data_IF_621194534239
#
_entry.id   IF_621194534239
#
_cell.length_a   1.000
_cell.length_b   1.000
_cell.length_c   1.000
_cell.angle_alpha   90.00
_cell.angle_beta   90.00
_cell.angle_gamma   90.00
#
_symmetry.space_group_name_H-M   'P 1'
#
loop_
_entity.id
_entity.type
_entity.pdbx_description
1 polymer ?
#
# COMPACT_ATOMS: atom_id res chain seq x y z
N UNK A 1 -11.18 1.65 -26.91
CA UNK A 1 -9.61 2.00 -26.80
C UNK A 1 -9.07 2.29 -25.89
N UNK A 2 -8.88 1.54 -24.84
CA UNK A 2 -8.37 1.87 -23.17
C UNK A 2 -6.99 2.98 -23.92
N UNK A 3 -6.97 3.92 -23.38
CA UNK A 3 -5.89 4.91 -23.52
C UNK A 3 -4.47 4.20 -23.07
N UNK A 4 -3.19 4.03 -23.43
CA UNK A 4 -2.35 2.85 -23.51
C UNK A 4 -1.79 3.87 -21.83
N UNK A 5 -1.59 3.55 -20.74
CA UNK A 5 -1.46 3.94 -19.73
C UNK A 5 0.49 3.29 -19.20
N UNK A 6 0.98 4.30 -19.38
CA UNK A 6 2.33 4.66 -18.96
C UNK A 6 2.61 4.70 -17.67
N UNK A 7 3.65 3.41 -17.25
CA UNK A 7 3.71 3.38 -15.92
C UNK A 7 4.48 4.67 -15.26
N UNK A 8 5.40 5.28 -15.91
CA UNK A 8 5.93 6.47 -15.83
C UNK A 8 5.83 7.80 -15.74
N UNK A 9 4.43 7.74 -16.33
CA UNK A 9 3.27 9.17 -15.99
C UNK A 9 2.73 8.79 -15.10
N UNK A 10 2.52 7.64 -14.23
CA UNK A 10 1.32 7.24 -13.23
C UNK A 10 1.98 7.20 -11.84
N UNK A 11 3.62 6.68 -11.92
CA UNK A 11 4.38 6.78 -10.90
C UNK A 11 4.88 7.93 -10.65
N UNK A 12 5.03 9.15 -11.35
CA UNK A 12 5.51 10.52 -11.22
C UNK A 12 4.31 11.04 -10.33
N UNK A 13 2.99 11.22 -10.68
CA UNK A 13 2.08 11.51 -10.32
C UNK A 13 1.51 11.27 -8.80
N UNK A 14 1.72 9.69 -8.73
CA UNK A 14 1.91 9.77 -7.56
C UNK A 14 2.73 9.56 -6.42
N UNK A 15 3.98 9.73 -6.78
CA UNK A 15 5.45 10.04 -6.01
C UNK A 15 4.48 11.62 -5.55
N UNK A 16 4.81 12.57 -6.26
CA UNK A 16 4.12 14.05 -6.39
C UNK A 16 3.11 14.30 -5.21
N UNK A 17 2.03 13.67 -5.63
CA UNK A 17 0.88 13.61 -4.93
C UNK A 17 0.88 12.90 -3.22
N UNK A 18 2.01 11.87 -2.99
CA UNK A 18 2.62 11.47 -2.37
C UNK A 18 3.29 12.36 -1.41
N UNK A 19 3.88 13.17 -1.83
CA UNK A 19 4.95 13.73 -1.19
C UNK A 19 4.08 14.93 -0.78
N UNK A 20 3.51 15.74 -2.00
CA UNK A 20 2.76 16.95 -1.38
C UNK A 20 1.81 16.63 0.02
N UNK A 21 1.13 15.23 0.12
CA UNK A 21 -0.02 15.24 1.09
C UNK A 21 1.10 14.88 2.54
N UNK A 22 2.17 14.16 2.30
CA UNK A 22 3.11 14.11 3.52
C UNK A 22 3.42 15.07 4.33
N UNK A 23 3.47 15.97 3.03
CA UNK A 23 4.23 17.55 3.59
C UNK A 23 3.19 18.05 4.25
N UNK A 24 1.80 18.20 3.86
CA UNK A 24 0.69 19.42 4.28
C UNK A 24 0.36 18.42 5.53
N UNK A 25 0.84 17.21 6.02
CA UNK A 25 0.15 16.34 7.03
C UNK A 25 1.11 16.85 8.21
N UNK A 26 2.64 16.43 7.72
CA UNK A 26 3.03 17.13 8.87
C UNK A 26 2.89 18.41 9.15
N UNK A 27 2.83 19.72 8.08
CA UNK A 27 1.86 20.76 8.78
C UNK A 27 0.79 20.70 9.71
N UNK A 28 -0.29 20.13 9.31
CA UNK A 28 -1.31 19.97 10.20
C UNK A 28 -1.11 19.40 11.46
N UNK A 29 0.15 18.68 11.34
CA UNK A 29 0.97 18.09 12.78
C UNK A 29 1.66 19.72 13.81
N UNK A 30 2.51 19.66 13.23
CA UNK A 30 2.93 21.07 13.74
C UNK A 30 1.74 22.05 14.24
N UNK A 31 1.32 22.47 13.37
CA UNK A 31 0.00 23.29 14.24
C UNK A 31 -1.08 22.45 15.56
N UNK A 32 -1.16 21.28 15.19
CA UNK A 32 -1.83 20.60 15.94
C UNK A 32 -1.27 20.65 17.40
N UNK A 33 -0.16 20.74 17.90
CA UNK A 33 0.68 20.85 18.72
C UNK A 33 0.99 22.32 19.44
N UNK A 34 1.06 23.18 19.20
CA UNK A 34 0.45 24.54 19.23
C UNK A 34 -0.53 24.60 19.65
N UNK A 35 -1.89 24.25 18.82
CA UNK A 35 -3.10 24.08 19.48
C UNK A 35 -3.71 22.90 20.53
N UNK A 36 -2.65 22.51 20.43
CA UNK A 36 -3.16 21.67 22.16
C UNK A 36 -2.62 22.06 23.12
N UNK A 37 -1.71 22.76 22.95
CA UNK A 37 -0.63 23.43 23.75
C UNK A 37 -1.25 24.34 24.69
N UNK A 38 -2.60 25.14 23.63
CA UNK A 38 -3.06 26.82 23.64
C UNK A 38 -4.74 25.75 24.64
N UNK A 39 -4.90 24.57 24.08
CA UNK A 39 -6.21 23.98 24.77
C UNK A 39 -6.23 23.80 26.19
N UNK A 40 -4.62 23.22 26.27
CA UNK A 40 -4.47 22.42 27.96
C UNK A 40 -4.19 23.85 28.89
N UNK A 41 -3.58 24.76 28.89
CA UNK A 41 -3.64 26.37 29.00
C UNK A 41 -5.00 26.81 29.50
N UNK A 42 -6.00 26.88 28.62
CA UNK A 42 -6.99 27.35 28.36
C UNK A 42 -7.49 26.56 29.42
N UNK A 43 -7.48 25.45 29.68
CA UNK A 43 -8.09 24.12 30.55
C UNK A 43 -7.38 24.54 31.84
N UNK A 44 -6.40 24.37 31.81
CA UNK A 44 -6.02 24.98 33.52
C UNK A 44 -6.02 25.95 34.08
N UNK A 45 -6.40 27.19 33.05
CA UNK A 45 -6.69 28.46 33.64
C UNK A 45 -8.45 28.64 33.69
N UNK A 46 -9.47 27.71 33.48
CA UNK A 46 -10.92 27.19 33.58
C UNK A 46 -10.65 26.74 34.99
N UNK A 47 -9.69 25.28 35.04
CA UNK A 47 -9.98 24.50 36.30
C UNK A 47 -9.55 25.63 37.24
N UNK A 48 -8.53 26.05 37.35
CA UNK A 48 -7.72 27.46 38.68
C UNK A 48 -9.02 28.13 38.94
N UNK A 49 -9.97 28.77 37.96
CA UNK A 49 -10.55 29.85 38.05
C UNK A 49 -11.54 29.26 38.96
N UNK A 50 -12.40 28.28 38.62
CA UNK A 50 -13.21 27.39 39.17
C UNK A 50 -12.67 26.99 40.83
N UNK A 51 -11.74 26.97 40.73
CA UNK A 51 -11.23 26.01 42.05
C UNK A 51 -11.10 27.52 43.23
N UNK A 52 -10.51 28.38 42.46
CA UNK A 52 -10.42 29.40 43.36
C UNK A 52 -11.87 30.60 43.53
N UNK A 53 -12.64 30.19 42.67
CA UNK A 53 -14.01 30.99 42.58
C UNK A 53 -15.18 30.13 44.29
N UNK A 54 -14.50 28.87 43.99
CA UNK A 54 -15.08 28.35 44.98
C UNK A 54 -14.39 28.13 46.56
N UNK A 55 -12.78 28.82 46.67
CA UNK A 55 -12.49 28.78 47.74
C UNK A 55 -12.82 30.33 48.34
N UNK A 56 -12.90 31.28 47.44
CA UNK A 56 -13.26 32.90 47.94
C UNK A 56 -14.87 32.42 48.48
N UNK A 57 -15.45 32.09 47.86
CA UNK A 57 -16.82 32.00 48.02
C UNK A 57 -16.91 31.30 49.98
N UNK A 58 -16.20 30.04 49.74
CA UNK A 58 -16.58 28.98 50.72
C UNK A 58 -14.85 29.94 52.01
N UNK A 59 -14.30 30.97 51.77
CA UNK A 59 -13.82 31.38 52.92
C UNK A 59 -14.37 32.63 53.20
N UNK A 60 -15.63 33.67 52.23
CA UNK A 60 -16.01 34.33 52.72
C UNK A 60 -18.14 33.60 53.74
N UNK A 61 -17.95 32.64 53.48
CA UNK A 61 -19.26 31.85 54.34
C UNK A 61 -18.37 31.39 55.31
N UNK A 62 -17.20 30.99 55.87
CA UNK A 62 -16.29 30.63 56.57
C UNK A 62 -16.37 31.69 57.98
N UNK A 63 -15.72 32.89 57.28
CA UNK A 63 -15.39 33.66 58.30
C UNK A 63 -16.94 34.45 58.56
N UNK A 64 -18.20 34.44 58.31
CA UNK A 64 -19.01 34.98 58.39
C UNK A 64 -19.54 33.76 59.97
N UNK A 65 -19.80 32.64 59.09
CA UNK A 65 -19.91 31.79 60.25
C UNK A 65 -19.41 31.15 61.63
N UNK A 66 -18.15 31.55 61.55
CA UNK A 66 -17.34 31.99 62.85
C UNK A 66 -17.90 33.16 63.43
N UNK A 67 -17.76 34.29 63.19
CA UNK A 67 -18.30 35.72 63.75
C UNK A 67 -19.94 35.25 64.73
N UNK A 68 -20.66 34.37 63.97
CA UNK A 68 -22.13 34.32 64.04
C UNK A 68 -22.19 33.43 65.45
N UNK A 69 -20.95 32.15 65.63
CA UNK A 69 -21.14 31.10 66.23
C UNK A 69 -20.35 31.67 67.79
N UNK A 70 -19.62 32.80 67.51
CA UNK A 70 -18.29 33.22 68.30
C UNK A 70 -19.35 34.31 69.22
N UNK A 71 -20.39 35.22 68.75
CA UNK A 71 -21.28 36.15 69.20
C UNK A 71 -22.99 35.26 69.85
N UNK A 72 -22.80 34.03 69.34
CA UNK A 72 -24.09 33.18 70.05
C UNK A 72 -23.76 32.37 71.37
N UNK A 73 -21.78 32.16 70.95
CA UNK A 73 -21.74 31.00 72.08
C UNK A 73 -20.90 31.90 73.17
N UNK A 74 -20.06 32.31 72.93
CA UNK A 74 -18.63 32.58 73.68
C UNK A 74 -17.21 32.52 73.59
N UNK A 75 -17.65 31.09 72.62
CA UNK A 75 -16.83 29.96 72.51
C UNK A 75 -15.03 30.58 71.80
N UNK A 76 -13.96 30.71 72.39
CA UNK A 76 -13.34 31.04 72.29
C UNK A 76 -12.62 30.78 70.55
N UNK A 77 -12.56 29.50 70.77
CA UNK A 77 -12.60 28.67 69.17
C UNK A 77 -12.81 29.39 68.14
N UNK A 78 -14.09 29.97 68.49
CA UNK A 78 -14.84 30.35 66.80
C UNK A 78 -13.98 31.61 66.32
N UNK A 79 -13.59 32.68 67.53
CA UNK A 79 -12.68 33.74 67.21
C UNK A 79 -10.85 33.25 66.67
N UNK A 80 -10.45 32.45 67.37
CA UNK A 80 -9.51 31.68 66.75
C UNK A 80 -9.22 31.06 65.48
N UNK A 81 -10.52 30.51 64.79
CA UNK A 81 -11.01 30.25 63.64
C UNK A 81 -10.66 31.29 62.80
N UNK A 82 -11.62 32.59 62.59
CA UNK A 82 -11.86 33.51 62.48
C UNK A 82 -10.52 34.18 62.09
N UNK A 83 -9.58 34.59 63.05
CA UNK A 83 -8.08 34.84 62.38
C UNK A 83 -7.26 34.25 61.73
N UNK A 84 -7.48 32.53 61.99
CA UNK A 84 -6.58 31.66 61.27
C UNK A 84 -7.11 31.66 59.47
N UNK A 85 -7.92 31.83 59.37
CA UNK A 85 -8.71 32.40 57.82
C UNK A 85 -8.11 33.52 57.08
N UNK A 86 -8.18 34.42 58.62
CA UNK A 86 -7.65 35.67 57.71
C UNK A 86 -6.16 36.06 57.53
N UNK A 87 -5.63 35.43 58.58
CA UNK A 87 -3.94 35.37 58.52
C UNK A 87 -3.14 34.38 58.26
N UNK A 88 -3.62 32.97 57.99
CA UNK A 88 -3.02 32.16 57.80
C UNK A 88 -3.49 31.14 56.51
N UNK A 89 -4.86 30.85 56.28
CA UNK A 89 -5.55 30.54 55.36
C UNK A 89 -5.39 31.25 54.28
N UNK A 90 -6.09 32.40 54.52
CA UNK A 90 -6.07 33.30 53.67
C UNK A 90 -6.95 32.66 52.07
N UNK A 91 -7.77 32.48 52.11
CA UNK A 91 -8.77 31.27 50.85
C UNK A 91 -9.24 32.85 50.56
N UNK A 92 -9.60 33.61 50.99
CA UNK A 92 -10.23 34.85 50.27
C UNK A 92 -9.23 35.73 49.67
N UNK A 93 -8.52 35.72 49.71
CA UNK A 93 -7.03 36.56 49.79
C UNK A 93 -6.17 36.35 48.65
N UNK A 94 -6.00 35.13 48.53
CA UNK A 94 -5.32 34.26 47.62
C UNK A 94 -6.16 34.41 46.53
N UNK A 95 -7.07 34.26 46.28
CA UNK A 95 -7.91 33.82 44.73
C UNK A 95 -8.43 35.89 44.42
N UNK A 96 -8.64 36.64 45.75
CA UNK A 96 -8.40 37.95 45.16
C UNK A 96 -7.00 38.48 44.29
N UNK A 97 -5.79 37.79 44.90
CA UNK A 97 -4.82 37.91 44.03
C UNK A 97 -4.48 37.25 43.15
N UNK A 98 -5.01 36.57 43.06
CA UNK A 98 -4.92 35.87 41.44
C UNK A 98 -5.61 36.13 40.39
N UNK A 99 -6.99 36.41 40.34
CA UNK A 99 -7.89 37.43 39.81
C UNK A 99 -7.61 38.78 39.47
N UNK A 100 -6.66 39.51 40.47
CA UNK A 100 -6.38 40.61 40.16
C UNK A 100 -5.21 40.74 39.13
N UNK A 101 -4.21 40.02 38.99
CA UNK A 101 -3.31 39.55 38.39
C UNK A 101 -3.83 38.91 37.13
N UNK A 102 -4.62 38.54 36.75
CA UNK A 102 -5.14 38.03 35.38
C UNK A 102 -6.68 38.23 34.98
N UNK A 103 -7.30 39.13 35.68
CA UNK A 103 -8.45 39.18 35.32
C UNK A 103 -8.75 40.59 35.88
N UNK A 104 -7.42 41.82 35.84
CA UNK A 104 -7.38 43.02 36.45
C UNK A 104 -8.62 44.00 36.06
N UNK A 105 -8.25 43.83 34.51
CA UNK A 105 -9.16 45.02 33.46
C UNK A 105 -10.81 44.37 33.31
N UNK A 106 -10.90 43.46 33.91
CA UNK A 106 -12.34 42.62 33.48
C UNK A 106 -13.73 43.48 34.17
N UNK A 107 -14.89 43.39 33.90
CA UNK A 107 -16.01 43.88 34.51
C UNK A 107 -16.19 43.26 35.75
N UNK A 108 -15.95 41.62 35.54
CA UNK A 108 -16.31 41.22 36.47
C UNK A 108 -15.72 41.14 37.80
N UNK A 109 -14.32 41.40 37.47
CA UNK A 109 -13.26 41.88 38.31
C UNK A 109 -13.51 42.84 38.97
N UNK A 110 -13.91 43.94 38.91
CA UNK A 110 -14.70 45.22 38.53
C UNK A 110 -15.61 45.37 40.03
N UNK A 111 -16.71 43.83 39.94
CA UNK A 111 -17.51 43.93 40.57
C UNK A 111 -17.20 43.26 41.71
N UNK A 112 -16.27 42.14 41.61
CA UNK A 112 -15.70 41.32 42.96
C UNK A 112 -14.71 42.56 44.25
N UNK A 113 -14.17 43.55 43.19
CA UNK A 113 -13.20 44.54 43.90
C UNK A 113 -14.59 45.48 44.95
N UNK A 114 -15.35 45.37 44.37
CA UNK A 114 -17.14 46.69 44.70
C UNK A 114 -17.28 45.62 45.97
N UNK A 115 -17.58 44.14 45.88
CA UNK A 115 -18.12 43.47 46.63
C UNK A 115 -17.11 43.50 47.60
N UNK A 116 -15.78 43.28 47.71
CA UNK A 116 -14.70 43.55 48.95
C UNK A 116 -14.70 44.57 49.48
N UNK A 117 -14.75 45.86 49.07
CA UNK A 117 -14.71 47.42 49.40
C UNK A 117 -16.26 47.05 50.70
N UNK A 118 -17.67 46.55 50.01
CA UNK A 118 -18.78 46.02 51.34
C UNK A 118 -18.09 45.61 51.90
N UNK A 119 -17.16 44.32 51.59
CA UNK A 119 -16.92 42.55 52.66
C UNK A 119 -15.93 43.70 54.37
N UNK A 120 -15.14 45.06 53.51
CA UNK A 120 -14.38 45.23 54.55
C UNK A 120 -15.30 46.20 55.73
N UNK A 121 -16.88 46.66 55.56
CA UNK A 121 -17.14 47.26 56.22
C UNK A 121 -17.89 46.51 57.23
N UNK A 122 -18.06 45.66 56.39
CA UNK A 122 -18.74 44.13 57.74
C UNK A 122 -17.73 43.69 58.54
N UNK A 123 -16.74 43.48 58.16
CA UNK A 123 -15.17 43.19 58.86
C UNK A 123 -15.49 44.46 59.94
N UNK A 124 -15.47 45.13 60.14
CA UNK A 124 -15.10 45.90 61.21
C UNK A 124 -16.92 46.43 61.84
N UNK A 125 -17.62 45.76 61.59
CA UNK A 125 -18.75 45.16 62.53
C UNK A 125 -18.57 43.75 62.80
N UNK A 126 -17.99 43.14 62.29
CA UNK A 126 -17.87 41.60 62.99
C UNK A 126 -16.43 41.99 64.16
N UNK A 127 -15.80 42.71 64.22
CA UNK A 127 -14.53 42.95 65.27
C UNK A 127 -15.23 44.09 66.15
N UNK A 128 -16.28 44.68 66.12
CA UNK A 128 -17.02 45.13 66.95
C UNK A 128 -18.00 44.25 68.16
N UNK A 129 -18.48 43.07 67.26
CA UNK A 129 -18.90 42.80 68.34
C UNK A 129 -18.51 41.56 68.55
N UNK A 130 -17.44 40.98 68.11
CA UNK A 130 -16.48 39.65 68.86
C UNK A 130 -15.67 40.92 69.75
N UNK A 131 -15.50 42.17 69.75
CA UNK A 131 -14.95 42.95 71.38
C UNK A 131 -15.59 42.72 71.95
N UNK A 132 -17.10 43.44 71.59
CA UNK A 132 -18.04 43.05 72.93
C UNK A 132 -18.04 41.76 73.57
N UNK A 133 -18.35 40.64 73.03
CA UNK A 133 -18.18 39.28 73.46
C UNK A 133 -16.85 38.59 74.33
N UNK A 134 -15.71 38.94 73.72
CA UNK A 134 -14.54 39.24 74.14
C UNK A 134 -14.28 39.45 75.70
N UNK A 135 -14.94 40.69 75.69
CA UNK A 135 -14.98 41.75 76.99
C UNK A 135 -16.09 40.70 77.92
N UNK A 136 -16.73 40.01 77.54
CA UNK A 136 -18.10 39.38 78.53
C UNK A 136 -17.28 38.16 78.57
N UNK A 137 -16.74 37.81 78.30
CA UNK A 137 -16.24 36.33 77.81
C UNK A 137 -15.32 35.78 78.80
N UNK A 138 -13.90 36.53 78.34
CA UNK A 138 -12.72 36.44 78.24
C UNK A 138 -11.53 37.29 79.61
N UNK A 139 -11.82 36.84 80.47
CA UNK A 139 -11.06 37.82 81.55
C UNK A 139 -9.90 38.73 81.54
N UNK A 140 -8.82 37.91 80.52
CA UNK A 140 -7.35 38.42 79.69
C UNK A 140 -6.92 39.16 78.77
N UNK A 141 -7.54 40.35 78.67
CA UNK A 141 -7.38 41.05 77.84
C UNK A 141 -5.87 40.73 76.72
N UNK A 142 -4.76 40.24 77.33
CA UNK A 142 -3.84 39.89 76.85
C UNK A 142 -3.42 38.95 75.88
N UNK A 143 -4.36 37.74 76.04
CA UNK A 143 -4.03 36.78 75.33
C UNK A 143 -5.65 36.78 74.24
N UNK A 144 -5.96 38.19 73.75
CA UNK A 144 -6.95 38.65 72.56
C UNK A 144 -6.29 38.88 70.99
N UNK A 145 -6.67 38.27 70.40
CA UNK A 145 -5.98 39.02 68.88
C UNK A 145 -5.55 40.15 68.80
N UNK A 146 -4.62 40.98 68.35
CA UNK A 146 -4.46 42.52 68.44
C UNK A 146 -5.23 42.78 67.54
N UNK A 147 -5.96 42.63 66.80
CA UNK A 147 -7.16 43.08 66.06
C UNK A 147 -8.10 43.22 66.38
N UNK A 148 -8.76 43.01 67.58
CA UNK A 148 -9.52 42.75 68.51
C UNK A 148 -9.59 43.74 69.87
N UNK A 149 -7.90 43.71 70.28
CA UNK A 149 -7.76 44.74 70.95
C UNK A 149 -8.01 46.21 70.49
N UNK A 150 -7.19 46.60 69.14
CA UNK A 150 -7.38 47.29 68.68
C UNK A 150 -8.75 48.10 68.47
N UNK A 151 -9.42 47.50 68.97
CA UNK A 151 -11.13 48.30 68.44
C UNK A 151 -11.45 48.55 69.65
N UNK A 152 -11.46 50.05 69.33
CA UNK A 152 -12.60 50.86 70.70
C UNK A 152 -13.76 50.57 70.76
N UNK A 153 -14.34 50.48 71.78
CA UNK A 153 -15.97 50.23 72.68
C UNK A 153 -16.57 51.55 72.44
N UNK A 154 -17.76 52.05 72.38
CA UNK A 154 -18.56 53.21 72.52
C UNK A 154 -18.70 53.25 74.03
N UNK A 155 -18.25 54.37 74.77
CA UNK A 155 -18.49 54.71 76.63
C UNK A 155 -19.77 54.19 76.65
N UNK A 156 -20.94 54.13 76.33
CA UNK A 156 -21.97 53.30 76.44
C UNK A 156 -22.28 51.93 76.42
N UNK A 157 -21.82 51.22 75.77
CA UNK A 157 -21.51 49.58 76.01
C UNK A 157 -20.41 48.94 76.49
N UNK A 158 -18.64 50.25 77.18
CA UNK A 158 -18.31 49.38 78.12
C UNK A 158 -19.34 49.23 79.46
N UNK A 159 -20.13 50.16 79.29
CA UNK A 159 -20.70 50.30 80.76
C UNK A 159 -21.52 49.19 81.42
N UNK A 160 -22.03 48.16 79.94
CA UNK A 160 -23.12 47.81 80.01
C UNK A 160 -22.76 45.64 80.27
N UNK A 161 -23.33 45.09 80.87
CA UNK A 161 -23.50 43.83 81.80
C UNK A 161 -23.18 43.02 80.59
N UNK A 162 -22.10 41.85 80.84
CA UNK A 162 -21.74 40.83 80.11
C UNK A 162 -23.22 40.21 79.42
N UNK A 163 -24.06 39.78 80.29
CA UNK A 163 -25.50 39.67 79.40
C UNK A 163 -25.77 40.69 78.09
N UNK A 164 -25.56 41.97 78.23
CA UNK A 164 -26.08 42.65 77.55
C UNK A 164 -25.01 43.13 76.58
N UNK A 165 -23.81 43.11 76.71
CA UNK A 165 -22.74 43.29 75.58
C UNK A 165 -23.23 41.87 74.47
N UNK A 166 -23.23 40.62 75.38
CA UNK A 166 -23.66 39.57 74.27
C UNK A 166 -24.65 39.94 73.42
N UNK A 167 -25.68 40.05 74.14
CA UNK A 167 -26.92 40.53 72.80
C UNK A 167 -26.96 41.44 72.32
N UNK A 168 -26.01 42.61 72.35
CA UNK A 168 -26.10 43.74 71.55
C UNK A 168 -24.66 43.01 70.61
N UNK A 169 -23.84 42.11 70.78
CA UNK A 169 -23.07 41.30 69.55
C UNK A 169 -24.18 40.45 68.76
N UNK A 170 -24.86 40.20 69.34
CA UNK A 170 -25.69 39.14 68.37
C UNK A 170 -26.38 39.52 67.49
N UNK A 171 -27.16 40.91 68.54
CA UNK A 171 -27.98 41.95 67.42
C UNK A 171 -27.50 42.49 66.24
N UNK A 172 -26.03 43.09 66.56
CA UNK A 172 -25.22 43.82 65.28
C UNK A 172 -25.15 42.54 63.83
N UNK A 173 -24.85 41.42 64.44
CA UNK A 173 -24.52 40.38 63.33
C UNK A 173 -25.63 40.10 62.98
N UNK A 174 -26.72 39.92 63.40
CA UNK A 174 -28.06 39.37 62.93
C UNK A 174 -28.93 40.72 62.45
N UNK A 175 -28.84 41.66 62.39
CA UNK A 175 -30.21 42.65 62.17
C UNK A 175 -29.87 43.06 60.71
N UNK A 176 -31.19 43.91 60.08
CA UNK A 176 -31.45 43.75 58.97
C UNK A 176 -30.51 44.53 57.98
N UNK A 177 -29.89 45.24 58.62
CA UNK A 177 -28.86 45.97 58.09
C UNK A 177 -27.41 45.11 57.64
N UNK A 178 -26.87 44.28 58.37
CA UNK A 178 -26.08 43.72 58.29
C UNK A 178 -25.96 42.19 57.38
N UNK A 179 -27.25 41.44 57.56
CA UNK A 179 -28.02 40.80 56.71
C UNK A 179 -27.83 41.07 54.80
N UNK A 180 -28.60 42.49 54.74
CA UNK A 180 -29.04 43.27 53.66
C UNK A 180 -27.26 43.39 53.02
N UNK A 181 -26.29 43.66 53.28
CA UNK A 181 -25.03 44.28 53.15
C UNK A 181 -24.30 42.98 52.86
N UNK A 182 -24.81 42.19 53.89
CA UNK A 182 -23.84 40.25 53.25
C UNK A 182 -24.61 39.63 52.57
N UNK A 183 -25.71 40.19 52.27
CA UNK A 183 -26.18 39.35 51.10
C UNK A 183 -26.42 40.14 49.62
N UNK A 184 -25.76 41.42 49.47
CA UNK A 184 -25.29 42.16 48.59
C UNK A 184 -23.87 41.98 48.50
N UNK A 185 -23.01 41.75 49.12
CA UNK A 185 -21.84 41.16 49.48
C UNK A 185 -21.90 39.71 48.21
N UNK A 186 -22.26 39.19 48.89
CA UNK A 186 -22.94 37.42 48.50
C UNK A 186 -23.03 37.88 46.91
N UNK A 187 -24.15 38.41 46.79
CA UNK A 187 -25.06 38.07 45.50
C UNK A 187 -23.98 38.85 44.25
N UNK A 188 -22.83 40.15 44.53
CA UNK A 188 -21.79 40.82 43.85
C UNK A 188 -20.49 39.60 43.35
N UNK A 189 -20.35 38.92 44.41
CA UNK A 189 -19.18 37.50 44.58
C UNK A 189 -19.67 37.02 44.06
N UNK A 190 -21.16 36.03 43.67
CA UNK A 190 -21.51 35.23 42.64
C UNK A 190 -21.37 35.59 41.97
N UNK A 191 -21.94 36.60 41.15
CA UNK A 191 -22.22 36.93 39.54
C UNK A 191 -20.72 37.17 39.30
N UNK A 192 -20.05 37.78 39.82
CA UNK A 192 -18.13 38.19 39.30
C UNK A 192 -17.82 36.97 38.77
N UNK A 193 -17.98 35.73 40.31
CA UNK A 193 -17.49 34.24 39.98
C UNK A 193 -18.15 33.74 39.04
N UNK A 194 -19.02 33.70 38.53
CA UNK A 194 -19.76 33.42 37.80
C UNK A 194 -19.82 33.63 35.73
N UNK A 195 -19.47 35.04 36.08
CA UNK A 195 -18.93 35.78 34.42
C UNK A 195 -17.40 35.59 34.47
N UNK A 196 -16.76 35.09 35.44
CA UNK A 196 -15.43 34.80 35.27
C UNK A 196 -15.05 32.90 34.70
N UNK A 197 -16.09 32.71 35.37
CA UNK A 197 -15.99 31.64 35.44
C UNK A 197 -16.67 30.87 33.64
N UNK A 198 -17.58 31.65 33.11
CA UNK A 198 -17.78 31.76 32.00
C UNK A 198 -17.02 32.24 31.16
N UNK A 199 -16.57 33.02 31.43
CA UNK A 199 -15.03 33.65 30.16
C UNK A 199 -14.55 32.08 30.17
N UNK A 200 -13.85 32.06 31.19
CA UNK A 200 -12.77 31.09 31.13
C UNK A 200 -13.16 29.71 30.22
N UNK A 201 -14.33 29.46 30.63
CA UNK A 201 -15.09 28.32 29.77
C UNK A 201 -15.37 28.38 28.72
N UNK A 202 -15.96 29.81 28.03
CA UNK A 202 -15.88 30.04 26.36
C UNK A 202 -14.25 30.30 26.08
N UNK A 203 -13.16 30.59 26.33
CA UNK A 203 -12.19 30.55 25.67
C UNK A 203 -11.72 28.77 25.70
N UNK A 204 -12.03 28.30 27.06
CA UNK A 204 -11.16 26.45 26.90
C UNK A 204 -12.12 26.23 25.54
N UNK A 205 -13.96 26.07 25.63
CA UNK A 205 -14.50 25.98 24.27
C UNK A 205 -14.04 26.04 22.80
N UNK A 206 -13.59 27.52 22.63
CA UNK A 206 -12.71 27.78 21.81
C UNK A 206 -11.70 27.20 21.31
N UNK A 207 -11.15 27.25 22.09
CA UNK A 207 -9.51 26.07 22.20
C UNK A 207 -9.72 25.09 21.81
N UNK A 208 -10.79 23.77 22.44
CA UNK A 208 -10.77 22.67 21.86
C UNK A 208 -11.76 22.59 20.60
N UNK A 209 -12.68 23.41 20.27
CA UNK A 209 -13.10 23.95 19.02
C UNK A 209 -11.53 23.70 17.73
N UNK A 210 -10.85 24.82 17.58
CA UNK A 210 -9.76 24.80 16.75
C UNK A 210 -9.05 23.62 17.37
N UNK A 211 -8.87 23.39 18.05
CA UNK A 211 -7.60 21.72 18.17
C UNK A 211 -8.47 20.90 17.61
N UNK A 212 -9.86 20.73 17.99
CA UNK A 212 -10.58 19.62 17.02
C UNK A 212 -10.56 19.62 15.45
N UNK A 213 -10.68 20.62 15.03
CA UNK A 213 -10.88 21.29 13.90
C UNK A 213 -9.54 20.63 13.22
N UNK A 214 -8.18 21.22 13.87
CA UNK A 214 -6.77 20.70 12.99
C UNK A 214 -6.56 19.20 13.30
N UNK A 215 -7.45 18.31 14.31
CA UNK A 215 -7.15 16.71 14.42
C UNK A 215 -7.66 16.72 13.65
N UNK A 216 -9.28 17.16 13.37
CA UNK A 216 -9.67 16.32 12.24
C UNK A 216 -9.25 16.27 10.69
N UNK A 217 -8.57 17.57 10.07
CA UNK A 217 -7.70 17.60 9.00
C UNK A 217 -6.69 16.35 8.89
N UNK A 218 -5.91 16.24 9.89
CA UNK A 218 -4.86 15.36 10.40
C UNK A 218 -5.75 13.88 9.82
N UNK A 219 -6.67 13.74 10.37
CA UNK A 219 -7.12 12.09 10.26
C UNK A 219 -7.50 12.17 8.76
N UNK A 220 -8.07 13.32 7.90
CA UNK A 220 -8.33 13.14 6.86
C UNK A 220 -7.19 12.95 5.68
N UNK A 221 -6.26 13.77 5.61
CA UNK A 221 -5.45 13.75 5.67
C UNK A 221 -4.40 12.14 5.69
N UNK A 222 -4.45 11.97 6.68
CA UNK A 222 -4.22 9.94 6.77
C UNK A 222 -4.83 9.35 6.31
N UNK A 223 -5.77 9.19 6.09
CA UNK A 223 -7.11 8.20 5.53
C UNK A 223 -6.79 8.51 4.01
N UNK A 224 -7.16 9.61 3.68
CA UNK A 224 -6.03 10.35 1.98
C UNK A 224 -4.51 9.24 1.51
N UNK A 225 -3.62 9.54 2.37
CA UNK A 225 -3.03 8.32 2.22
C UNK A 225 -2.69 7.35 2.19
N UNK A 226 -3.50 6.68 3.53
CA UNK A 226 -3.81 5.17 3.15
C UNK A 226 -4.52 5.00 1.60
N UNK A 227 -5.45 5.56 1.02
CA UNK A 227 -6.47 5.59 0.01
C UNK A 227 -5.04 5.30 -1.17
N UNK A 228 -3.96 6.23 -1.23
CA UNK A 228 -3.12 6.25 -2.17
C UNK A 228 -2.53 5.25 -2.29
N UNK A 229 -2.42 4.85 -1.14
CA UNK A 229 -1.06 3.79 -1.27
C UNK A 229 -1.87 2.31 -1.80
N UNK A 230 -3.15 2.09 -1.12
CA UNK A 230 -3.41 1.34 -1.59
C UNK A 230 -4.14 1.06 -3.30
N UNK A 231 -3.95 2.37 -3.80
CA UNK A 231 -4.47 2.82 -5.55
C UNK A 231 -2.89 2.49 -5.57
N UNK A 232 -1.47 2.72 -5.74
CA UNK A 232 -0.77 2.47 -5.84
C UNK A 232 -0.57 0.80 -5.79
N UNK A 233 -0.58 0.36 -4.79
CA UNK A 233 -0.43 -1.07 -4.58
C UNK A 233 -1.29 -1.96 -5.76
N UNK A 234 -2.33 -1.44 -6.18
CA UNK A 234 -3.58 -1.81 -6.98
C UNK A 234 -3.15 -1.43 -8.22
N UNK A 235 -3.04 -0.70 -8.65
CA UNK A 235 -1.95 -0.64 -10.29
C UNK A 235 -0.82 -1.05 -10.53
N UNK A 236 0.44 -1.42 -9.46
CA UNK A 236 1.05 -1.83 -9.88
C UNK A 236 0.94 -3.49 -9.97
N UNK A 237 -0.07 -3.99 -8.92
CA UNK A 237 -0.19 -5.73 -9.05
C UNK A 237 -0.25 -6.06 -9.86
N UNK A 238 -1.86 -4.89 -10.82
CA UNK A 238 -2.38 -5.00 -12.21
C UNK A 238 -1.45 -4.97 -13.58
N UNK A 239 -1.10 -3.97 -13.67
CA UNK A 239 -0.44 -3.54 -14.37
C UNK A 239 1.18 -3.90 -14.57
N UNK A 240 1.87 -4.10 -13.81
CA UNK A 240 3.61 -4.80 -13.25
C UNK A 240 3.38 -6.07 -13.27
N UNK A 241 2.75 -6.42 -11.98
CA UNK A 241 3.69 -7.90 -11.39
C UNK A 241 2.59 -8.92 -12.50
N UNK A 242 1.15 -9.03 -12.59
CA UNK A 242 0.80 -10.03 -12.81
C UNK A 242 1.22 -10.15 -14.50
N UNK A 243 0.98 -8.86 -15.30
CA UNK A 243 1.59 -9.69 -17.15
C UNK A 243 3.58 -9.96 -16.72
N UNK A 244 4.16 -9.24 -16.00
CA UNK A 244 5.80 -10.11 -16.18
C UNK A 244 5.50 -11.49 -15.15
N UNK A 245 4.54 -12.13 -14.47
CA UNK A 245 4.25 -13.76 -13.86
C UNK A 245 3.76 -14.32 -15.50
N UNK A 246 2.97 -13.56 -16.30
CA UNK A 246 1.92 -13.94 -16.89
C UNK A 246 3.41 -14.27 -18.22
N UNK A 247 4.26 -13.37 -18.30
CA UNK A 247 5.43 -13.49 -19.12
C UNK A 247 6.12 -14.60 -18.79
N UNK A 248 6.86 -14.62 -17.44
CA UNK A 248 7.54 -15.56 -16.81
C UNK A 248 6.97 -17.18 -17.13
N UNK A 249 5.30 -17.24 -17.06
CA UNK A 249 5.03 -18.72 -17.67
C UNK A 249 4.78 -18.88 -18.99
N UNK A 250 4.93 -17.81 -20.09
CA UNK A 250 4.78 -17.96 -21.84
C UNK A 250 6.56 -18.29 -22.04
N UNK A 251 7.32 -17.50 -20.87
CA UNK A 251 8.62 -18.42 -21.48
C UNK A 251 8.85 -19.93 -21.34
N UNK A 252 8.24 -20.29 -20.36
CA UNK A 252 8.91 -21.72 -19.47
C UNK A 252 8.11 -22.56 -20.29
N UNK A 253 6.80 -22.07 -20.90
CA UNK A 253 5.82 -22.83 -21.86
C UNK A 253 6.25 -22.79 -23.40
N UNK A 254 7.16 -21.80 -24.12
CA UNK A 254 7.65 -21.61 -25.32
C UNK A 254 6.66 -20.99 -25.99
N UNK A 255 5.67 -20.25 -25.53
CA UNK A 255 4.46 -19.28 -25.55
C UNK A 255 4.96 -18.19 -26.16
N UNK A 256 4.09 -17.06 -27.14
CA UNK A 256 4.05 -15.94 -27.43
C UNK A 256 3.71 -14.84 -26.05
N UNK A 257 4.14 -13.60 -25.63
CA UNK A 257 3.87 -12.98 -24.76
C UNK A 257 2.06 -12.35 -24.97
N UNK A 258 1.93 -12.41 -24.06
CA UNK A 258 0.28 -12.05 -23.69
C UNK A 258 0.46 -10.18 -24.04
N UNK A 259 -0.43 -9.46 -25.22
CA UNK A 259 -0.35 -8.42 -24.60
C UNK A 259 -0.99 -7.12 -24.12
N UNK A 260 -0.75 -7.37 -22.52
CA UNK A 260 -1.05 -7.26 -21.22
C UNK A 260 -0.45 -6.10 -20.28
N UNK A 261 -1.25 -5.19 -19.58
CA UNK A 261 -0.56 -4.52 -18.70
C UNK A 261 -0.26 -3.24 -19.21
N UNK A 262 0.98 -2.47 -18.58
CA UNK A 262 1.18 -1.09 -19.08
C UNK A 262 2.02 -1.26 -20.36
N UNK A 263 2.22 0.16 -20.82
CA UNK A 263 1.94 0.67 -22.14
C UNK A 263 3.80 -0.04 -22.63
N UNK A 264 4.71 -0.16 -21.69
CA UNK A 264 6.14 -0.41 -21.73
C UNK A 264 6.17 -1.86 -21.31
N UNK A 265 5.22 -2.24 -20.87
CA UNK A 265 5.12 -4.48 -21.19
C UNK A 265 4.78 -4.62 -22.06
N UNK A 266 3.49 -3.65 -22.61
CA UNK A 266 3.03 -4.15 -24.43
C UNK A 266 4.00 -4.00 -25.10
N UNK A 267 4.81 -3.20 -25.28
CA UNK A 267 5.93 -2.95 -26.18
C UNK A 267 7.02 -4.30 -26.05
N UNK A 268 7.08 -4.07 -24.84
CA UNK A 268 8.18 -5.43 -24.56
C UNK A 268 7.62 -6.60 -24.98
N UNK A 269 6.31 -6.87 -24.79
CA UNK A 269 5.86 -8.09 -25.42
C UNK A 269 5.78 -8.50 -27.08
N UNK A 270 5.49 -7.26 -27.68
CA UNK A 270 5.16 -7.28 -28.91
C UNK A 270 6.97 -7.32 -29.67
N UNK A 271 7.73 -6.82 -28.88
CA UNK A 271 9.15 -6.91 -29.33
C UNK A 271 9.69 -8.29 -29.36
N UNK A 272 9.82 -9.00 -27.68
CA UNK A 272 9.78 -10.33 -28.07
C UNK A 272 8.81 -11.49 -28.80
N UNK A 273 7.42 -10.96 -29.12
CA UNK A 273 6.99 -11.62 -30.08
C UNK A 273 7.48 -11.72 -31.29
N UNK A 274 7.81 -11.11 -32.20
CA UNK A 274 8.36 -10.59 -33.07
C UNK A 274 9.87 -11.50 -33.39
N UNK A 275 10.89 -11.27 -32.36
CA UNK A 275 11.93 -12.14 -32.26
C UNK A 275 11.39 -13.80 -31.93
N UNK A 276 10.97 -13.64 -30.81
CA UNK A 276 10.07 -15.38 -30.81
C UNK A 276 9.99 -16.04 -32.40
N UNK A 277 9.34 -15.39 -33.47
CA UNK A 277 8.31 -15.47 -34.83
C UNK A 277 9.75 -15.59 -35.29
N UNK A 278 10.61 -15.03 -35.18
CA UNK A 278 11.85 -14.83 -36.14
C UNK A 278 13.08 -16.11 -36.28
N UNK A 279 12.67 -16.44 -34.72
CA UNK A 279 13.87 -17.45 -34.34
C UNK A 279 13.02 -18.74 -35.03
N UNK A 280 11.59 -18.89 -34.33
CA UNK A 280 11.23 -19.99 -35.13
C UNK A 280 11.62 -20.80 -36.24
N UNK A 281 10.97 -19.28 -37.44
CA UNK A 281 10.75 -19.26 -38.50
C UNK A 281 12.97 -19.59 -39.21
N UNK A 282 13.29 -19.20 -38.72
CA UNK A 282 15.18 -19.40 -38.86
C UNK A 282 15.54 -20.98 -38.37
N UNK A 283 14.78 -21.18 -36.84
CA UNK A 283 15.21 -23.02 -36.68
C UNK A 283 14.62 -23.74 -37.84
N UNK A 284 13.85 -23.51 -38.32
CA UNK A 284 12.62 -24.23 -39.63
C UNK A 284 13.45 -24.43 -40.88
N UNK A 285 14.13 -23.08 -41.29
CA UNK A 285 14.93 -22.84 -42.49
C UNK A 285 16.58 -23.99 -42.04
N UNK A 286 16.75 -23.58 -41.19
CA UNK A 286 18.07 -24.25 -40.57
C UNK A 286 17.96 -26.05 -40.41
N UNK A 287 16.75 -26.21 -39.75
CA UNK A 287 16.23 -27.74 -40.19
C UNK A 287 16.01 -28.55 -41.32
N UNK A 288 15.36 -27.41 -41.95
CA UNK A 288 15.13 -28.20 -43.46
C UNK A 288 16.49 -28.07 -44.06
N UNK A 289 17.64 -27.54 -43.75
CA UNK A 289 18.69 -27.33 -44.97
C UNK A 289 19.50 -28.70 -44.15
N UNK A 290 19.73 -28.78 -42.55
CA UNK A 290 20.43 -29.83 -41.94
C UNK A 290 19.32 -31.52 -42.56
N UNK A 291 17.99 -31.24 -43.14
CA UNK A 291 17.80 -32.76 -43.61
C UNK A 291 17.68 -32.79 -45.05
N UNK A 292 17.66 -31.89 -45.32
CA UNK A 292 17.69 -31.97 -47.02
C UNK A 292 19.09 -31.52 -47.78
N UNK A 293 18.69 -32.85 -49.10
CA UNK A 293 19.87 -32.12 -50.07
C UNK A 293 19.30 -30.67 -50.34
N UNK A 294 20.72 -30.04 -50.91
CA UNK A 294 20.59 -28.54 -51.53
C UNK A 294 19.96 -28.21 -52.80
N UNK A 295 20.63 -29.39 -53.88
CA UNK A 295 20.34 -29.36 -55.21
C UNK A 295 18.70 -29.81 -55.45
N UNK A 296 18.49 -31.17 -54.44
CA UNK A 296 17.35 -32.08 -54.96
C UNK A 296 16.14 -31.60 -54.31
N UNK A 297 16.50 -31.15 -52.92
CA UNK A 297 15.30 -31.35 -51.77
C UNK A 297 14.89 -32.55 -51.43
N UNK A 298 15.24 -33.38 -52.14
CA UNK A 298 15.29 -34.35 -51.12
C UNK A 298 16.26 -35.07 -49.61
N UNK A 299 15.68 -35.91 -48.68
CA UNK A 299 16.36 -35.87 -47.48
C UNK A 299 17.77 -36.57 -48.00
N UNK A 300 18.46 -35.63 -47.16
CA UNK A 300 20.15 -35.95 -47.36
C UNK A 300 20.52 -37.43 -46.66
N UNK A 301 21.91 -37.77 -46.83
CA UNK A 301 22.11 -39.05 -45.96
C UNK A 301 22.30 -38.93 -44.69
N UNK A 302 22.58 -37.80 -43.47
CA UNK A 302 21.96 -38.30 -42.77
C UNK A 302 20.78 -38.48 -41.67
N UNK A 303 19.74 -37.52 -42.88
CA UNK A 303 18.49 -37.83 -42.38
C UNK A 303 18.00 -39.50 -42.51
N UNK A 304 18.39 -39.83 -43.96
CA UNK A 304 18.55 -41.49 -44.13
C UNK A 304 18.69 -42.31 -42.82
N UNK A 305 20.32 -41.70 -42.66
CA UNK A 305 21.12 -42.97 -41.48
C UNK A 305 19.62 -42.41 -40.19
N UNK A 306 19.11 -41.57 -39.55
CA UNK A 306 18.45 -41.15 -38.51
C UNK A 306 16.95 -42.32 -38.76
N UNK A 307 16.64 -41.50 -39.90
CA UNK A 307 15.21 -42.14 -40.23
C UNK A 307 15.62 -44.17 -40.23
N UNK A 308 16.30 -44.44 -40.75
CA UNK A 308 16.66 -45.69 -40.48
C UNK A 308 16.98 -46.57 -39.04
N UNK A 309 17.69 -45.64 -37.94
CA UNK A 309 17.43 -45.96 -37.49
C UNK A 309 16.47 -46.32 -36.03
N UNK A 310 15.58 -45.78 -36.75
CA UNK A 310 14.47 -45.84 -36.14
C UNK A 310 13.40 -47.30 -36.99
N UNK A 311 13.67 -47.67 -37.83
CA UNK A 311 13.22 -48.96 -38.45
C UNK A 311 13.95 -50.35 -38.23
N UNK A 312 15.07 -49.70 -38.10
CA UNK A 312 16.56 -50.98 -37.48
C UNK A 312 15.71 -51.79 -35.88
N UNK A 313 15.41 -50.49 -35.28
CA UNK A 313 14.25 -50.99 -33.87
C UNK A 313 13.32 -51.18 -33.74
N UNK A 314 12.41 -51.27 -34.92
CA UNK A 314 11.07 -51.61 -34.89
C UNK A 314 10.43 -52.38 -35.83
N UNK A 315 9.92 -53.42 -35.56
CA UNK A 315 9.45 -54.24 -36.35
C UNK A 315 8.24 -54.40 -37.28
N UNK A 316 8.27 -53.28 -37.64
CA UNK A 316 7.08 -52.79 -38.67
C UNK A 316 7.77 -53.21 -40.46
N UNK A 317 7.16 -53.88 -40.64
CA UNK A 317 7.19 -54.41 -42.16
C UNK A 317 7.80 -52.91 -43.04
N UNK A 318 8.60 -52.45 -43.97
CA UNK A 318 9.48 -51.55 -44.96
C UNK A 318 10.04 -52.38 -46.08
N UNK A 319 9.64 -51.29 -46.73
CA UNK A 319 10.28 -51.88 -48.34
C UNK A 319 11.39 -50.70 -48.94
N UNK A 320 12.90 -51.05 -49.31
CA UNK A 320 13.57 -50.35 -49.54
C UNK A 320 13.80 -50.61 -50.98
N UNK A 321 14.26 -49.07 -51.65
CA UNK A 321 14.43 -49.35 -52.92
C UNK A 321 15.85 -48.55 -53.08
N UNK A 322 16.50 -49.26 -53.69
CA UNK A 322 17.94 -47.76 -54.14
C UNK A 322 17.92 -47.86 -55.55
N UNK A 323 18.01 -46.56 -56.10
CA UNK A 323 18.07 -46.20 -57.06
C UNK A 323 19.29 -45.52 -57.93
N UNK A 324 19.90 -45.76 -58.43
CA UNK A 324 21.45 -45.30 -59.37
C UNK A 324 20.78 -44.85 -60.97
N UNK A 325 21.08 -43.40 -60.87
CA UNK A 325 20.77 -43.17 -62.20
C UNK A 325 22.11 -43.50 -63.17
N UNK A 326 21.75 -43.99 -64.59
CA UNK A 326 22.77 -44.75 -65.34
C UNK A 326 23.14 -43.81 -65.93
N UNK A 327 24.85 -43.44 -66.36
CA UNK A 327 25.30 -43.01 -67.10
C UNK A 327 25.48 -41.26 -66.69
N UNK A 328 25.43 -41.30 -65.83
CA UNK A 328 25.50 -40.00 -65.41
C UNK A 328 26.83 -38.93 -64.88
N UNK A 329 27.77 -39.72 -64.74
CA UNK A 329 29.13 -39.45 -64.66
C UNK A 329 29.30 -39.01 -66.66
N UNK A 330 28.96 -39.72 -67.25
CA UNK A 330 29.12 -39.37 -69.36
C UNK A 330 28.19 -38.15 -69.19
N UNK A 331 27.24 -37.89 -68.41
CA UNK A 331 26.19 -36.65 -68.83
C UNK A 331 27.05 -35.42 -68.08
N UNK A 332 27.73 -35.72 -67.24
CA UNK A 332 28.51 -34.61 -66.72
C UNK A 332 29.65 -34.54 -67.46
N UNK A 333 30.27 -35.34 -67.83
CA UNK A 333 31.14 -35.34 -68.84
C UNK A 333 31.32 -34.66 -70.03
N UNK A 334 30.25 -34.85 -70.86
CA UNK A 334 29.86 -34.35 -72.48
C UNK A 334 29.03 -33.04 -71.91
N UNK A 335 28.04 -32.67 -70.67
CA UNK A 335 26.67 -31.71 -70.93
C UNK A 335 27.46 -30.31 -70.08
N UNK A 336 28.03 -30.80 -68.58
CA UNK A 336 28.76 -30.48 -68.38
C UNK A 336 27.58 -30.57 -66.82
N UNK A 337 28.15 -29.88 -65.51
CA UNK A 337 27.60 -30.44 -64.32
C UNK A 337 26.85 -29.39 -63.85
N UNK A 338 25.72 -28.52 -64.87
CA UNK A 338 24.49 -27.98 -64.87
C UNK A 338 23.25 -28.70 -65.50
N UNK A 339 23.31 -29.33 -66.39
CA UNK A 339 22.82 -30.50 -66.89
C UNK A 339 22.52 -31.26 -65.73
N UNK A 340 23.51 -32.20 -65.42
CA UNK A 340 23.64 -33.62 -64.29
C UNK A 340 22.66 -32.80 -63.31
N UNK A 341 23.09 -31.87 -63.15
CA UNK A 341 21.75 -31.26 -61.66
C UNK A 341 20.52 -30.83 -61.61
N UNK A 342 19.93 -30.84 -63.28
CA UNK A 342 18.89 -30.72 -63.82
C UNK A 342 18.61 -32.28 -63.74
N UNK A 343 19.05 -33.16 -64.38
CA UNK A 343 18.55 -34.85 -64.52
C UNK A 343 18.35 -34.91 -62.76
N UNK A 344 19.32 -34.66 -61.69
CA UNK A 344 18.93 -35.10 -60.58
C UNK A 344 17.82 -34.20 -59.59
N UNK A 345 17.58 -33.27 -59.88
CA UNK A 345 16.40 -32.73 -59.85
C UNK A 345 15.11 -33.02 -60.17
N UNK A 346 15.22 -33.62 -61.38
CA UNK A 346 14.30 -34.57 -62.24
C UNK A 346 14.12 -35.91 -61.48
N UNK A 347 14.97 -36.31 -61.40
CA UNK A 347 14.76 -38.05 -60.67
C UNK A 347 14.44 -38.09 -59.46
N UNK A 348 14.69 -36.49 -58.49
CA UNK A 348 14.70 -36.09 -57.31
C UNK A 348 12.99 -36.02 -56.93
N UNK A 349 12.38 -35.86 -58.17
CA UNK A 349 10.85 -34.67 -58.29
C UNK A 349 10.06 -35.98 -58.35
N UNK A 350 10.41 -36.51 -59.74
CA UNK A 350 9.61 -38.21 -60.07
C UNK A 350 9.75 -39.54 -58.84
N UNK A 351 10.96 -39.28 -58.32
CA UNK A 351 10.63 -40.20 -56.84
C UNK A 351 9.86 -39.60 -55.70
N UNK A 352 9.67 -38.19 -55.65
CA UNK A 352 8.67 -37.76 -54.58
C UNK A 352 7.49 -37.86 -55.09
N UNK A 353 7.01 -37.77 -56.53
CA UNK A 353 5.46 -37.74 -56.85
C UNK A 353 5.22 -39.12 -57.02
N UNK A 354 6.23 -40.21 -57.45
CA UNK A 354 6.08 -41.54 -57.59
C UNK A 354 5.40 -41.89 -56.10
N UNK A 355 5.96 -41.74 -54.87
CA UNK A 355 6.18 -42.32 -53.48
C UNK A 355 4.54 -41.06 -52.62
N UNK A 356 4.24 -41.45 -51.57
CA UNK A 356 3.74 -41.17 -50.94
C UNK A 356 4.04 -40.19 -50.15
N UNK A 357 3.88 -38.85 -49.60
CA UNK A 357 4.19 -37.86 -48.46
C UNK A 357 4.26 -38.76 -47.02
N UNK A 358 4.12 -39.81 -47.22
CA UNK A 358 4.48 -40.58 -46.15
C UNK A 358 5.81 -41.55 -46.05
N UNK A 359 6.07 -41.76 -48.04
CA UNK A 359 6.93 -42.40 -47.74
C UNK A 359 8.73 -41.60 -47.49
N UNK A 360 9.74 -41.72 -47.65
CA UNK A 360 10.62 -41.23 -47.45
C UNK A 360 12.21 -41.49 -48.89
N UNK A 361 11.99 -40.26 -49.50
CA UNK A 361 13.16 -40.34 -50.58
C UNK A 361 14.47 -39.40 -50.05
N UNK A 362 15.41 -40.23 -50.33
CA UNK A 362 16.84 -39.41 -49.82
C UNK A 362 17.23 -39.57 -51.00
N UNK A 363 18.72 -38.79 -51.20
CA UNK A 363 19.78 -38.80 -52.17
C UNK A 363 21.06 -38.96 -50.94
N UNK A 364 21.51 -40.32 -50.98
CA UNK A 364 22.86 -40.68 -49.73
C UNK A 364 24.09 -40.01 -51.03
N UNK A 365 24.29 -39.91 -52.20
CA UNK A 365 25.25 -39.31 -52.89
C UNK A 365 25.62 -39.11 -54.10
N UNK A 366 25.86 -38.37 -54.84
CA UNK A 366 26.64 -38.40 -56.00
C UNK A 366 25.08 -38.49 -57.26
N UNK A 367 24.79 -39.42 -57.65
CA UNK A 367 23.48 -40.26 -58.49
C UNK A 367 22.57 -41.44 -57.72
N UNK A 368 22.95 -41.26 -56.49
CA UNK A 368 22.03 -42.19 -55.65
C UNK A 368 21.19 -42.28 -55.02
N UNK A 369 20.16 -42.50 -55.05
CA UNK A 369 18.63 -41.94 -54.31
C UNK A 369 18.16 -43.81 -53.67
N UNK A 370 17.54 -42.97 -52.08
CA UNK A 370 17.16 -44.26 -51.50
C UNK A 370 15.83 -43.85 -51.31
N UNK A 371 14.93 -44.90 -51.76
CA UNK A 371 13.56 -44.50 -51.06
C UNK A 371 12.68 -45.82 -50.07
N UNK A 372 12.05 -45.16 -48.84
CA UNK A 372 11.98 -45.98 -47.81
C UNK A 372 10.44 -46.05 -47.82
N UNK A 373 9.71 -47.05 -48.25
CA UNK A 373 8.30 -47.61 -48.05
C UNK A 373 7.53 -47.58 -46.69
N UNK A 374 7.00 -47.25 -46.47
CA UNK A 374 6.05 -47.23 -45.07
C UNK A 374 5.02 -48.43 -45.41
N UNK A 375 5.24 -49.69 -45.06
CA UNK A 375 4.33 -50.99 -45.29
C UNK A 375 4.88 -51.60 -46.27
N UNK A 376 4.68 -53.01 -46.66
CA UNK A 376 5.20 -53.68 -47.48
C UNK A 376 3.64 -53.69 -48.43
N UNK A 377 3.00 -52.93 -49.73
CA UNK A 377 2.25 -53.41 -50.29
C UNK A 377 2.57 -54.43 -51.57
N UNK A 378 1.38 -55.22 -51.98
CA UNK A 378 1.23 -56.28 -52.74
C UNK A 378 2.46 -56.22 -53.58
N UNK A 379 3.29 -56.89 -53.36
CA UNK A 379 4.63 -57.10 -54.95
C UNK A 379 3.92 -56.36 -55.81
N UNK A 380 2.97 -57.25 -56.75
CA UNK A 380 2.48 -56.75 -57.83
C UNK A 380 1.94 -55.37 -57.53
N UNK A 381 1.79 -54.50 -56.70
CA UNK A 381 1.56 -53.41 -56.35
C UNK A 381 2.52 -52.07 -56.59
N UNK A 382 3.99 -52.75 -56.09
CA UNK A 382 5.28 -52.29 -55.82
C UNK A 382 6.17 -52.06 -57.18
N UNK A 383 5.53 -53.80 -58.41
CA UNK A 383 6.07 -53.82 -59.04
C UNK A 383 5.99 -52.68 -60.44
N UNK A 384 4.43 -52.52 -60.69
CA UNK A 384 3.73 -51.58 -61.47
C UNK A 384 4.30 -49.89 -61.15
N UNK A 385 4.48 -49.75 -59.25
CA UNK A 385 5.11 -48.67 -59.27
C UNK A 385 6.42 -48.08 -59.64
N UNK A 386 7.25 -49.04 -59.81
CA UNK A 386 8.40 -49.11 -60.16
C UNK A 386 8.72 -49.31 -61.37
N UNK A 387 7.89 -49.81 -62.93
CA UNK A 387 7.80 -50.15 -63.99
C UNK A 387 7.42 -48.34 -64.76
N UNK A 388 6.52 -47.99 -63.50
CA UNK A 388 6.19 -46.31 -63.95
C UNK A 388 7.07 -45.39 -63.27
N UNK A 389 8.18 -45.65 -62.60
CA UNK A 389 9.31 -44.73 -62.02
C UNK A 389 10.53 -44.46 -63.41
N UNK A 390 10.63 -45.90 -63.60
CA UNK A 390 11.60 -46.78 -65.02
C UNK A 390 11.07 -46.04 -65.88
N UNK A 391 9.86 -45.93 -66.37
CA UNK A 391 9.07 -45.37 -67.95
C UNK A 391 9.71 -43.79 -67.93
N UNK A 392 9.88 -43.16 -66.72
CA UNK A 392 9.34 -42.01 -66.30
C UNK A 392 11.03 -41.18 -66.54
N UNK A 393 12.05 -42.32 -65.69
CA UNK A 393 13.42 -42.08 -65.68
C UNK A 393 14.21 -42.45 -66.94
N UNK A 394 13.35 -42.75 -68.27
CA UNK A 394 14.02 -42.72 -69.90
C UNK A 394 14.01 -41.81 -70.44
N UNK A 395 14.74 -40.78 -70.51
CA UNK A 395 14.67 -39.47 -71.22
C UNK A 395 15.78 -39.96 -72.12
N UNK A 396 15.66 -39.50 -73.50
CA UNK A 396 16.92 -39.13 -74.70
C UNK A 396 17.36 -38.06 -74.37
N UNK A 397 18.98 -38.04 -74.40
CA UNK A 397 19.80 -37.29 -74.79
C UNK A 397 19.87 -36.78 -75.57
N UNK A 398 20.41 -35.47 -76.35
CA UNK A 398 20.80 -34.95 -77.69
C UNK A 398 22.01 -35.78 -78.16
N UNK A 399 22.43 -36.83 -77.69
CA UNK A 399 23.39 -37.87 -78.57
C UNK A 399 22.75 -38.73 -79.00
N UNK A 400 21.83 -39.13 -78.77
CA UNK A 400 20.79 -40.23 -79.06
C UNK A 400 21.22 -41.48 -78.01
N UNK A 401 21.72 -41.06 -77.22
CA UNK A 401 21.82 -41.99 -76.03
C UNK A 401 20.55 -42.07 -74.87
N UNK A 402 19.79 -42.69 -74.30
CA UNK A 402 18.75 -42.55 -73.35
C UNK A 402 19.69 -42.73 -71.62
N UNK A 403 19.21 -41.78 -71.04
CA UNK A 403 19.56 -41.92 -69.73
C UNK A 403 18.64 -42.85 -69.22
N UNK A 404 18.82 -43.40 -68.34
CA UNK A 404 17.74 -44.76 -67.84
C UNK A 404 18.49 -44.66 -65.98
N UNK A 405 17.30 -45.39 -65.41
CA UNK A 405 17.75 -45.53 -63.62
C UNK A 405 17.91 -47.28 -63.24
N UNK A 406 18.96 -47.34 -62.48
CA UNK A 406 18.94 -48.99 -62.38
C UNK A 406 18.10 -48.92 -61.13
N UNK A 407 17.24 -49.83 -61.03
CA UNK A 407 16.56 -49.85 -59.82
C UNK A 407 16.40 -51.42 -58.73
N UNK A 408 17.00 -51.49 -57.64
CA UNK A 408 16.91 -52.58 -57.13
C UNK A 408 15.98 -52.91 -55.64
N UNK A 409 15.43 -53.20 -55.29
CA UNK A 409 14.30 -53.17 -54.13
C UNK A 409 14.57 -54.68 -53.48
N UNK A 410 13.69 -54.18 -52.19
CA UNK A 410 14.17 -55.74 -50.78
C UNK A 410 13.04 -55.00 -50.17
N UNK A 411 12.44 -56.32 -49.33
CA UNK A 411 11.33 -55.83 -48.44
C UNK A 411 11.30 -56.78 -47.36
N UNK A 412 11.43 -55.44 -45.97
CA UNK A 412 11.67 -56.39 -44.57
C UNK A 412 9.93 -56.63 -44.13
N UNK A 413 10.40 -58.04 -43.68
CA UNK A 413 10.97 -58.97 -43.11
C UNK A 413 11.16 -59.59 -44.06
N UNK A 414 10.48 -59.83 -45.62
CA UNK A 414 10.15 -60.82 -46.06
C UNK A 414 11.53 -61.78 -47.25
N UNK A 415 12.01 -60.21 -47.16
CA UNK A 415 13.57 -60.73 -48.03
C UNK A 415 15.04 -60.69 -47.10
N UNK A 416 14.76 -59.99 -45.71
CA UNK A 416 16.02 -60.39 -45.11
C UNK A 416 15.51 -59.69 -43.60
N UNK A 417 16.60 -60.52 -42.60
CA UNK A 417 16.02 -60.81 -41.35
C UNK A 417 16.54 -59.48 -40.20
N UNK A 418 17.44 -58.82 -41.71
CA UNK A 418 18.18 -57.50 -40.75
C UNK A 418 18.00 -56.82 -41.94
N UNK A 419 18.84 -55.47 -41.27
CA UNK A 419 18.86 -54.12 -42.69
C UNK A 419 20.17 -54.11 -43.05
N UNK A 420 21.06 -55.01 -43.07
CA UNK A 420 22.35 -54.84 -43.54
C UNK A 420 22.04 -55.99 -45.21
N UNK A 421 21.09 -57.07 -44.35
CA UNK A 421 21.22 -58.38 -45.51
C UNK A 421 19.85 -57.33 -46.30
N UNK A 422 19.40 -56.59 -45.96
CA UNK A 422 18.17 -56.12 -46.90
C UNK A 422 18.70 -54.38 -47.93
N UNK A 423 19.74 -53.79 -47.40
CA UNK A 423 20.72 -53.01 -48.09
C UNK A 423 21.26 -54.40 -49.03
N UNK A 424 22.08 -54.80 -48.69
CA UNK A 424 22.65 -55.65 -50.08
C UNK A 424 22.05 -56.76 -50.74
N UNK A 425 20.77 -57.08 -50.34
CA UNK A 425 19.86 -57.32 -51.46
C UNK A 425 19.20 -56.34 -51.98
N UNK A 426 18.97 -55.46 -52.00
CA UNK A 426 18.23 -53.99 -53.17
C UNK A 426 19.59 -53.39 -53.56
N UNK A 427 20.66 -53.33 -53.03
CA UNK A 427 22.11 -52.87 -53.82
C UNK A 427 21.98 -53.99 -55.16
N UNK A 428 22.59 -55.44 -54.55
CA UNK A 428 22.56 -56.80 -55.41
C UNK A 428 21.61 -56.68 -56.44
N UNK A 429 20.41 -56.66 -56.13
CA UNK A 429 19.23 -56.29 -57.59
C UNK A 429 19.46 -55.23 -58.27
N UNK A 430 19.75 -54.15 -57.49
CA UNK A 430 20.04 -52.59 -58.56
C UNK A 430 20.89 -53.18 -59.33
N UNK A 431 22.28 -53.59 -59.04
CA UNK A 431 23.63 -53.81 -59.66
C UNK A 431 23.42 -54.86 -61.41
N UNK A 432 22.19 -55.66 -60.82
CA UNK A 432 21.76 -56.48 -61.43
C UNK A 432 20.79 -56.05 -62.92
N UNK A 433 20.10 -54.56 -62.56
CA UNK A 433 19.42 -54.05 -63.33
C UNK A 433 20.28 -53.07 -64.06
N UNK A 434 21.54 -53.06 -63.77
CA UNK A 434 22.23 -52.13 -64.36
C UNK A 434 23.14 -52.77 -65.83
N UNK A 435 23.01 -53.95 -65.65
CA UNK A 435 23.33 -54.86 -67.16
C UNK A 435 22.24 -54.83 -68.51
#
# INVERSE_FOLDING_TARGET
>A
MLKKIRIQRVSIFDIVATLVLAVVLVAFAVQGTGELAQMQTATDDYIQCETLARQLQSGSDYLIEQVRMYTATGQREYMDNYFEELNTTRRRENALEYFAEHYGDNDAFTLLKSAMTTSQNLSYTDRYAMRLVAQATLADESSWPTEIRSVSLHDSDITMTDSEKMRKAQQLVCNDQYQNMRDDVNEKITESMDSLIALTRSRQNGAETVFTGVYRKIELCAALLVLLMLEICMITRYFVVKPLMDYGQSIRRGEIFPVVGAAELQDLALTYNEVYRENQETQKIIRHEAEHDALTGALNRGSFEKILNIYKNGEKPFAMIICDVDIFKHVNDTYGHAVGDEILKKVANLLKTTFRSIDYVCRIGGDEFIALFRGVPSMGALEKRIDELRRGLSFPLPDGLSMSASIGIAAFPNDAADYTGLFRLADASMYADKR
#
